data_IF_520350124112
#
_entry.id   IF_520350124112
#
_cell.length_a   1.000
_cell.length_b   1.000
_cell.length_c   1.000
_cell.angle_alpha   90.00
_cell.angle_beta   90.00
_cell.angle_gamma   90.00
#
_symmetry.space_group_name_H-M   'P 1'
#
loop_
_entity.id
_entity.type
_entity.pdbx_description
1 polymer ?
#
# COMPACT_ATOMS: atom_id res chain seq x y z
N UNK A 1 -3.26 9.48 -21.93
CA UNK A 1 -3.86 8.71 -22.11
C UNK A 1 -2.07 8.34 -21.68
N UNK A 2 -1.59 8.30 -20.67
CA UNK A 2 -0.34 7.65 -20.62
C UNK A 2 0.30 6.48 -20.33
N UNK A 3 0.77 6.03 -21.55
CA UNK A 3 1.21 4.51 -21.25
C UNK A 3 1.45 3.75 -20.07
N UNK A 4 1.31 3.44 -19.24
CA UNK A 4 1.45 2.77 -17.95
C UNK A 4 3.34 2.20 -17.98
N UNK A 5 3.96 2.56 -19.06
CA UNK A 5 5.30 1.97 -19.08
C UNK A 5 6.15 3.25 -19.70
N UNK A 6 5.69 4.18 -19.28
CA UNK A 6 7.19 5.04 -19.07
C UNK A 6 8.40 4.44 -19.37
N UNK A 7 8.93 4.41 -20.20
CA UNK A 7 10.01 3.98 -20.22
C UNK A 7 11.42 4.24 -19.28
N UNK A 8 11.08 5.82 -18.83
CA UNK A 8 12.25 6.04 -18.02
C UNK A 8 11.88 5.63 -16.59
N UNK A 9 10.33 5.76 -16.30
CA UNK A 9 10.09 5.65 -14.96
C UNK A 9 9.92 3.83 -14.76
N UNK A 10 10.20 2.94 -15.99
CA UNK A 10 10.74 1.80 -15.92
C UNK A 10 11.93 1.50 -15.23
N UNK A 11 13.09 2.30 -16.22
CA UNK A 11 14.35 1.76 -15.64
C UNK A 11 14.69 2.67 -14.36
N UNK A 12 13.95 3.63 -14.18
CA UNK A 12 14.16 4.20 -12.90
C UNK A 12 14.04 3.65 -11.71
N UNK A 13 12.74 2.57 -11.70
CA UNK A 13 12.43 1.28 -10.92
C UNK A 13 13.36 0.30 -10.64
N UNK A 14 13.60 -0.33 -12.04
CA UNK A 14 14.68 -1.37 -12.18
C UNK A 14 15.84 -1.27 -11.73
N UNK A 15 16.95 0.41 -11.95
CA UNK A 15 17.67 0.85 -10.89
C UNK A 15 17.71 1.18 -9.39
N UNK A 16 16.66 1.28 -9.07
CA UNK A 16 16.76 1.71 -7.49
C UNK A 16 16.48 0.03 -7.21
N UNK A 17 15.91 -0.87 -7.66
CA UNK A 17 15.55 -2.20 -7.04
C UNK A 17 16.95 -3.11 -7.25
N UNK A 18 17.67 -2.78 -8.22
CA UNK A 18 19.22 -3.22 -8.33
C UNK A 18 20.06 -2.64 -7.05
N UNK A 19 19.76 -1.39 -6.89
CA UNK A 19 20.79 -0.67 -6.06
C UNK A 19 20.30 -1.37 -4.25
N UNK A 20 18.85 -1.36 -4.11
CA UNK A 20 18.45 -1.91 -2.69
C UNK A 20 18.80 -3.61 -2.71
N UNK A 21 18.91 -4.11 -3.69
CA UNK A 21 19.89 -5.25 -3.63
C UNK A 21 21.47 -5.15 -3.17
N UNK A 22 22.08 -4.88 -4.01
CA UNK A 22 23.21 -4.59 -3.87
C UNK A 22 23.87 -3.84 -2.94
N UNK A 23 23.07 -2.94 -1.57
CA UNK A 23 22.80 -2.70 -0.55
C UNK A 23 22.64 -3.87 1.01
N UNK A 24 21.37 -4.52 0.42
CA UNK A 24 21.73 -6.13 1.07
C UNK A 24 22.11 -6.80 1.05
N UNK A 25 23.28 -7.33 0.22
CA UNK A 25 24.33 -8.26 -0.11
C UNK A 25 25.11 -7.37 1.09
N UNK A 26 25.55 -6.59 0.77
CA UNK A 26 26.61 -5.65 1.57
C UNK A 26 26.40 -5.32 3.16
N UNK A 27 25.20 -4.84 3.88
CA UNK A 27 24.78 -4.15 4.43
C UNK A 27 23.96 -5.55 5.42
N UNK A 28 24.05 -5.79 7.00
CA UNK A 28 23.17 -6.14 7.82
C UNK A 28 21.99 -5.76 8.03
N UNK A 29 21.25 -5.08 7.08
CA UNK A 29 19.96 -4.12 7.18
C UNK A 29 18.74 -4.97 7.51
N UNK A 30 17.52 -4.94 8.60
CA UNK A 30 16.51 -5.70 8.77
C UNK A 30 15.63 -5.65 7.28
N UNK A 31 15.54 -6.74 6.96
CA UNK A 31 14.53 -7.35 6.10
C UNK A 31 13.46 -7.50 6.21
N UNK A 32 12.24 -7.41 5.33
CA UNK A 32 11.08 -7.66 5.94
C UNK A 32 10.85 -9.77 5.52
N UNK A 33 10.39 -10.15 7.02
CA UNK A 33 10.02 -11.37 7.16
C UNK A 33 9.57 -11.84 6.24
N UNK A 34 8.11 -11.34 5.80
CA UNK A 34 7.12 -11.97 4.81
C UNK A 34 7.14 -11.85 3.64
N UNK A 35 8.74 -11.00 3.16
CA UNK A 35 8.56 -10.77 1.55
C UNK A 35 8.29 -8.84 1.46
N UNK A 36 7.92 -8.90 0.06
CA UNK A 36 8.03 -7.56 -0.43
C UNK A 36 6.88 -7.45 -1.27
N UNK A 37 5.90 -6.32 -1.63
CA UNK A 37 5.01 -6.06 -2.72
C UNK A 37 5.64 -4.91 -3.34
N UNK A 38 5.69 -4.29 -4.68
CA UNK A 38 6.18 -3.56 -5.67
C UNK A 38 4.40 -3.62 -6.05
N UNK A 39 3.54 -2.21 -5.95
CA UNK A 39 2.06 -2.38 -6.02
C UNK A 39 1.84 -0.82 -7.30
N UNK A 40 1.22 -1.42 -8.38
CA UNK A 40 0.69 -0.43 -9.43
C UNK A 40 -0.78 -0.21 -9.15
N UNK A 41 -1.48 1.26 -9.28
CA UNK A 41 -2.51 1.28 -9.28
C UNK A 41 -2.99 1.93 -10.65
N UNK A 42 -3.79 0.95 -11.15
CA UNK A 42 -4.49 1.76 -12.34
C UNK A 42 -5.40 2.74 -12.21
N UNK A 43 -5.33 3.38 -13.56
CA UNK A 43 -5.80 4.86 -13.64
C UNK A 43 -7.27 5.06 -14.46
N UNK A 44 -7.76 6.01 -14.29
CA UNK A 44 -9.36 6.43 -14.78
C UNK A 44 -10.32 5.65 -14.62
N UNK A 45 -11.40 5.85 -15.87
CA UNK A 45 -12.30 5.13 -14.98
C UNK A 45 -11.98 3.56 -14.72
N UNK A 46 -13.17 3.15 -13.71
CA UNK A 46 -13.50 1.56 -12.97
C UNK A 46 -13.11 0.49 -14.43
N UNK A 47 -13.83 0.91 -15.97
CA UNK A 47 -13.97 -0.19 -16.76
C UNK A 47 -12.81 0.26 -17.23
N UNK A 48 -12.25 1.23 -17.77
CA UNK A 48 -10.50 1.53 -18.28
C UNK A 48 -9.40 0.51 -17.17
N UNK A 49 -9.65 0.80 -15.75
CA UNK A 49 -8.89 0.30 -14.91
C UNK A 49 -8.46 -0.97 -14.56
N UNK A 50 -9.74 -1.88 -15.07
CA UNK A 50 -9.95 -3.25 -15.30
C UNK A 50 -9.60 -3.61 -16.14
N UNK A 51 -9.58 -2.84 -17.48
CA UNK A 51 -8.54 -3.12 -18.84
C UNK A 51 -7.41 -3.34 -18.97
N UNK A 52 -6.88 -2.01 -18.22
CA UNK A 52 -5.41 -2.29 -17.46
C UNK A 52 -5.07 -3.61 -16.93
N UNK A 53 -5.82 -3.52 -16.09
CA UNK A 53 -5.22 -4.99 -15.03
C UNK A 53 -5.30 -5.94 -15.80
N UNK A 54 -6.29 -6.53 -16.89
CA UNK A 54 -6.27 -7.17 -18.30
C UNK A 54 -5.08 -7.39 -18.69
N UNK A 55 -4.98 -6.20 -19.37
CA UNK A 55 -3.35 -6.47 -19.96
C UNK A 55 -2.39 -6.35 -19.18
N UNK A 56 -1.94 -6.22 -18.16
CA UNK A 56 -1.15 -6.22 -17.34
C UNK A 56 -1.13 -7.45 -17.04
N UNK A 57 -1.88 -8.05 -16.73
CA UNK A 57 -2.39 -9.97 -16.37
C UNK A 57 -1.98 -11.17 -17.81
N UNK A 58 -2.32 -10.60 -18.91
CA UNK A 58 -1.21 -11.19 -19.95
C UNK A 58 -0.05 -10.99 -20.21
N UNK A 59 0.70 -9.69 -19.99
CA UNK A 59 1.84 -9.28 -19.82
C UNK A 59 2.42 -10.20 -18.65
N UNK A 60 2.48 -10.55 -17.78
CA UNK A 60 2.81 -11.09 -16.39
C UNK A 60 2.16 -12.61 -16.20
N UNK A 61 1.36 -13.12 -17.55
CA UNK A 61 0.97 -14.31 -17.28
C UNK A 61 0.65 -14.77 -16.04
N UNK A 62 0.08 -14.18 -15.37
CA UNK A 62 -0.75 -14.61 -14.17
C UNK A 62 -2.36 -14.37 -14.30
N UNK A 63 -3.05 -15.03 -13.12
CA UNK A 63 -4.87 -14.64 -13.04
C UNK A 63 -5.20 -13.21 -12.70
N UNK A 64 -6.41 -13.24 -13.16
CA UNK A 64 -6.82 -11.96 -12.52
C UNK A 64 -7.79 -12.29 -11.60
N UNK A 65 -7.77 -11.73 -10.81
CA UNK A 65 -8.19 -11.93 -9.30
C UNK A 65 -9.46 -10.56 -9.26
N UNK A 66 -10.76 -11.19 -9.42
CA UNK A 66 -12.18 -10.34 -9.53
C UNK A 66 -12.77 -10.27 -7.77
N UNK A 67 -12.78 -9.30 -7.27
CA UNK A 67 -13.21 -9.33 -5.75
C UNK A 67 -14.37 -8.37 -6.10
N UNK A 68 -14.23 -7.45 -6.92
CA UNK A 68 -14.84 -6.12 -7.16
C UNK A 68 -16.55 -5.97 -6.06
N UNK A 69 -16.92 -7.45 -6.43
CA UNK A 69 -18.33 -7.06 -5.53
C UNK A 69 -18.28 -7.71 -3.99
N UNK A 70 -17.12 -7.81 -3.38
CA UNK A 70 -16.54 -7.72 -2.03
C UNK A 70 -15.44 -7.10 -1.55
N UNK A 71 -14.25 -6.81 -2.25
CA UNK A 71 -13.65 -5.68 -1.78
C UNK A 71 -13.62 -4.60 -2.25
N UNK A 72 -13.61 -4.73 -3.74
CA UNK A 72 -14.07 -3.42 -4.76
C UNK A 72 -12.55 -3.35 -5.16
N UNK A 73 -11.68 -4.64 -5.47
CA UNK A 73 -10.77 -4.42 -5.69
C UNK A 73 -10.74 -5.78 -7.16
N UNK A 74 -10.25 -5.27 -8.09
CA UNK A 74 -9.74 -6.04 -9.33
C UNK A 74 -8.64 -6.28 -9.59
N UNK A 75 -7.86 -6.97 -9.90
CA UNK A 75 -6.07 -7.31 -9.26
C UNK A 75 -5.50 -8.50 -10.14
N UNK A 76 -4.19 -8.43 -10.48
CA UNK A 76 -3.09 -9.65 -11.11
C UNK A 76 -2.03 -9.44 -10.08
N UNK A 77 -1.49 -10.68 -10.06
CA UNK A 77 -0.36 -11.02 -9.21
C UNK A 77 0.84 -11.51 -9.68
N UNK A 78 2.10 -11.06 -9.83
CA UNK A 78 2.69 -11.68 -10.36
C UNK A 78 4.28 -12.43 -9.40
N UNK A 79 4.41 -13.70 -8.48
CA UNK A 79 5.34 -13.54 -7.31
C UNK A 79 6.81 -14.14 -8.38
N UNK A 80 7.57 -13.50 -7.69
CA UNK A 80 9.35 -13.90 -7.97
C UNK A 80 9.90 -14.18 -6.78
N UNK A 81 9.98 -15.85 -6.23
CA UNK A 81 10.44 -15.97 -4.57
C UNK A 81 9.38 -15.24 -4.09
N UNK A 82 9.89 -14.20 -3.17
CA UNK A 82 9.04 -13.54 -1.75
C UNK A 82 8.77 -11.95 -2.33
N UNK A 83 8.85 -11.67 -3.77
CA UNK A 83 8.71 -10.35 -4.25
C UNK A 83 8.07 -10.62 -5.04
N UNK A 84 6.26 -9.71 -4.80
CA UNK A 84 5.19 -9.91 -5.60
C UNK A 84 5.76 -8.43 -6.87
N UNK A 85 4.84 -8.57 -7.62
CA UNK A 85 4.06 -7.36 -8.08
C UNK A 85 2.82 -7.31 -8.44
N UNK A 86 2.37 -6.62 -8.08
CA UNK A 86 0.58 -6.63 -7.55
C UNK A 86 0.24 -5.11 -8.80
N UNK A 87 -0.68 -5.93 -9.75
CA UNK A 87 -1.53 -4.92 -10.14
C UNK A 87 -2.72 -4.54 -9.79
N UNK A 88 -3.37 -3.38 -9.28
CA UNK A 88 -4.81 -3.12 -9.31
C UNK A 88 -5.43 -1.86 -9.41
N UNK A 89 -6.61 -2.01 -10.10
CA UNK A 89 -7.92 -1.64 -10.02
C UNK A 89 -9.02 -1.30 -8.39
N UNK A 90 -8.74 -0.47 -8.10
CA UNK A 90 -9.83 0.09 -7.12
C UNK A 90 -10.84 1.04 -7.44
N UNK A 91 -12.01 0.46 -7.30
CA UNK A 91 -13.39 1.05 -7.72
C UNK A 91 -13.90 2.60 -7.02
N UNK A 92 -14.34 3.18 -7.65
CA UNK A 92 -15.01 4.75 -7.37
C UNK A 92 -15.74 4.22 -5.55
N UNK A 93 -16.38 2.80 -6.26
CA UNK A 93 -17.51 3.04 -5.03
C UNK A 93 -16.79 2.59 -3.73
N UNK A 94 -14.90 1.52 -4.15
CA UNK A 94 -14.24 1.39 -3.14
C UNK A 94 -13.38 2.91 -2.81
N UNK A 95 -13.40 3.63 -3.20
CA UNK A 95 -12.63 4.75 -2.65
C UNK A 95 -13.37 5.56 -2.09
N UNK A 96 -15.12 6.13 -2.42
CA UNK A 96 -16.12 6.28 -1.20
C UNK A 96 -16.04 5.76 -0.03
N UNK A 97 -16.56 4.67 0.09
CA UNK A 97 -16.57 4.06 1.12
C UNK A 97 -15.19 4.23 2.07
N UNK A 98 -13.65 3.88 1.54
CA UNK A 98 -12.56 4.02 2.04
C UNK A 98 -12.76 5.93 2.95
N UNK A 99 -13.01 6.60 2.06
CA UNK A 99 -13.28 8.25 2.15
C UNK A 99 -13.99 8.81 3.49
N UNK A 100 -15.18 7.13 3.74
CA UNK A 100 -16.40 7.72 4.37
C UNK A 100 -15.92 6.66 5.94
N UNK A 101 -14.91 5.95 5.61
CA UNK A 101 -14.68 5.64 6.46
C UNK A 101 -13.25 6.35 7.60
N UNK A 102 -12.58 7.04 6.74
CA UNK A 102 -11.24 7.53 7.35
C UNK A 102 -11.57 8.96 7.56
N UNK A 103 -12.95 9.28 7.09
CA UNK A 103 -13.45 11.10 7.76
C UNK A 103 -13.53 11.08 9.25
N UNK A 104 -13.71 10.03 9.64
CA UNK A 104 -13.49 10.57 11.52
C UNK A 104 -12.17 9.77 12.04
N UNK A 105 -10.98 9.75 10.92
CA UNK A 105 -9.82 9.33 12.03
C UNK A 105 -9.21 10.21 12.82
N UNK A 106 -9.13 11.53 12.84
CA UNK A 106 -8.56 12.46 13.27
C UNK A 106 -9.84 13.22 14.52
N UNK A 107 -10.95 12.76 14.91
CA UNK A 107 -11.93 12.99 15.73
C UNK A 107 -11.54 12.49 16.96
N UNK A 108 -10.98 11.44 17.40
CA UNK A 108 -10.53 10.76 18.44
C UNK A 108 -9.18 10.73 18.60
N UNK A 109 -8.42 11.48 19.68
CA UNK A 109 -7.35 11.81 19.68
C UNK A 109 -6.90 10.62 21.31
N UNK A 110 -6.32 10.04 21.59
CA UNK A 110 -6.12 9.10 22.54
C UNK A 110 -5.56 10.38 23.43
N UNK A 111 -6.10 9.84 25.21
CA UNK A 111 -5.81 10.58 25.98
C UNK A 111 -4.32 10.54 26.17
N UNK A 112 -3.50 12.06 26.38
CA UNK A 112 -2.04 11.95 26.68
C UNK A 112 -1.95 11.51 28.37
N UNK A 113 -0.94 10.72 28.42
CA UNK A 113 -0.77 9.98 30.16
C UNK A 113 -0.07 10.71 30.92
N UNK A 114 0.36 12.32 30.17
CA UNK A 114 0.94 13.27 30.62
C UNK A 114 -0.39 14.14 32.10
N UNK A 115 -1.50 13.83 32.23
CA UNK A 115 -2.45 15.15 33.40
C UNK A 115 -2.17 13.84 34.77
N UNK A 116 -1.37 12.85 34.67
CA UNK A 116 -1.59 11.75 36.00
C UNK A 116 -0.79 12.16 36.61
N UNK A 117 -0.02 12.90 36.64
CA UNK A 117 1.38 13.68 37.86
C UNK A 117 0.95 14.72 38.49
N UNK A 118 -0.02 15.37 38.14
CA UNK A 118 -0.67 16.48 39.15
C UNK A 118 -1.68 16.30 40.31
N UNK A 119 -1.87 15.47 40.34
CA UNK A 119 -3.01 15.26 41.24
C UNK A 119 -2.86 14.68 42.46
N UNK A 120 -0.95 14.07 42.95
CA UNK A 120 -0.96 13.35 44.03
C UNK A 120 -0.20 14.67 45.15
N UNK A 121 -0.04 15.69 44.71
CA UNK A 121 0.83 16.45 45.83
C UNK A 121 -0.12 17.25 46.88
N UNK A 122 -0.87 17.24 46.48
CA UNK A 122 -2.61 17.50 47.53
C UNK A 122 -2.84 16.69 48.78
N UNK A 123 -2.23 15.98 48.96
CA UNK A 123 -2.95 14.45 50.30
C UNK A 123 -1.59 14.96 51.16
N UNK A 124 -0.19 15.44 51.48
CA UNK A 124 0.55 15.90 52.51
C UNK A 124 0.79 17.04 52.70
N UNK A 125 -0.18 17.97 53.31
CA UNK A 125 0.36 19.00 53.93
C UNK A 125 -0.96 19.32 54.96
N UNK A 126 -1.54 18.55 55.80
CA UNK A 126 -2.90 18.71 56.98
C UNK A 126 -2.44 17.62 58.11
N UNK A 127 -1.07 17.38 58.33
CA UNK A 127 -1.01 16.78 59.92
C UNK A 127 -0.66 17.59 60.74
#
# INVERSE_FOLDING_TARGET
>A
MTDATDAGARARLIAGLRELADYLETTPAPVPRYGAEVTVHAQGTDAQQCAEVDRAAAVLGSPVSDRLAVSGHYETVRTFGVVSLRVVAITEARMARYRAHISYADNVLPDDDSDVTAQEDVAVRAA
#
